data_IF_493542201971
#
_entry.id   IF_493542201971
#
_cell.length_a   1.000
_cell.length_b   1.000
_cell.length_c   1.000
_cell.angle_alpha   90.00
_cell.angle_beta   90.00
_cell.angle_gamma   90.00
#
_symmetry.space_group_name_H-M   'P 1'
#
loop_
_entity.id
_entity.type
_entity.pdbx_description
1 polymer ?
#
# COMPACT_ATOMS: atom_id res chain seq x y z
N UNK A 1 42.58 -22.87 -45.26
CA UNK A 1 42.56 -21.87 -45.52
C UNK A 1 41.22 -21.04 -45.69
N UNK A 2 41.00 -19.92 -44.92
CA UNK A 2 39.44 -19.32 -44.90
C UNK A 2 39.28 -18.58 -46.47
N UNK A 3 38.37 -18.59 -46.87
CA UNK A 3 37.59 -17.82 -48.18
C UNK A 3 36.48 -17.19 -47.30
N UNK A 4 36.10 -15.83 -47.11
CA UNK A 4 34.88 -15.38 -46.34
C UNK A 4 33.96 -14.95 -47.66
N UNK A 5 32.69 -14.49 -47.58
CA UNK A 5 31.77 -14.60 -48.84
C UNK A 5 31.81 -12.90 -48.83
N UNK A 6 31.76 -12.43 -50.56
CA UNK A 6 31.65 -11.53 -50.94
C UNK A 6 29.57 -11.17 -50.79
N UNK A 7 29.83 -9.67 -50.16
CA UNK A 7 28.31 -9.11 -50.24
C UNK A 7 28.85 -7.95 -50.33
N UNK A 8 28.06 -7.13 -51.68
CA UNK A 8 28.43 -6.07 -52.09
C UNK A 8 28.34 -4.65 -51.00
N UNK A 9 29.04 -3.78 -50.71
CA UNK A 9 28.67 -2.40 -50.47
C UNK A 9 29.89 -1.59 -51.11
N UNK A 10 30.40 -1.42 -52.40
CA UNK A 10 30.54 -0.19 -52.73
C UNK A 10 30.41 0.79 -52.67
N UNK A 11 30.65 1.19 -51.40
CA UNK A 11 30.63 2.87 -50.99
C UNK A 11 31.31 4.02 -51.37
N UNK A 12 31.58 4.01 -52.62
CA UNK A 12 32.71 5.43 -52.74
C UNK A 12 33.11 6.31 -51.88
N UNK A 13 34.50 5.67 -51.18
CA UNK A 13 35.12 6.47 -50.19
C UNK A 13 35.57 7.51 -51.25
N UNK A 14 34.68 9.08 -51.06
CA UNK A 14 35.44 10.08 -51.84
C UNK A 14 34.11 11.32 -51.52
N UNK A 15 34.77 12.18 -50.94
CA UNK A 15 33.91 13.73 -50.48
C UNK A 15 32.34 13.50 -50.88
N UNK A 16 31.46 12.66 -50.56
CA UNK A 16 30.67 12.67 -50.20
C UNK A 16 30.19 11.92 -48.87
N UNK A 17 30.78 10.90 -47.93
CA UNK A 17 30.55 10.45 -46.78
C UNK A 17 30.43 11.64 -45.73
N UNK A 18 29.27 12.29 -45.25
CA UNK A 18 29.02 13.13 -44.34
C UNK A 18 29.71 12.90 -42.95
N UNK A 19 30.92 13.60 -42.27
CA UNK A 19 31.42 13.19 -40.98
C UNK A 19 29.73 12.89 -40.40
N UNK A 20 30.24 11.32 -39.98
CA UNK A 20 29.38 10.68 -39.34
C UNK A 20 29.99 11.04 -37.88
N UNK A 21 28.79 12.06 -37.00
CA UNK A 21 28.80 12.66 -35.63
C UNK A 21 28.58 11.08 -34.61
N UNK A 22 29.30 11.16 -34.14
CA UNK A 22 29.49 10.11 -33.57
C UNK A 22 28.11 8.95 -32.92
N UNK A 23 27.68 7.89 -33.41
CA UNK A 23 26.92 7.33 -32.69
C UNK A 23 26.55 7.30 -31.00
N UNK A 24 25.55 8.15 -30.71
CA UNK A 24 25.22 8.52 -29.29
C UNK A 24 24.83 7.17 -28.49
N UNK A 25 25.54 7.81 -27.22
CA UNK A 25 24.59 7.03 -26.07
C UNK A 25 23.55 6.45 -25.97
N UNK A 26 23.17 5.23 -26.42
CA UNK A 26 21.91 4.82 -26.52
C UNK A 26 21.48 4.66 -24.72
N UNK A 27 21.00 5.41 -24.52
CA UNK A 27 20.20 5.41 -22.86
C UNK A 27 18.82 4.60 -23.05
N UNK A 28 18.85 4.18 -23.79
CA UNK A 28 17.27 3.14 -23.99
C UNK A 28 17.73 1.60 -23.64
N UNK A 29 19.26 1.11 -24.17
CA UNK A 29 19.73 0.23 -23.49
C UNK A 29 20.19 -0.40 -22.07
N UNK A 30 20.14 0.36 -21.61
CA UNK A 30 20.62 0.51 -20.03
C UNK A 30 19.81 1.08 -19.08
N UNK A 31 18.63 0.94 -19.19
CA UNK A 31 17.59 1.30 -18.54
C UNK A 31 17.19 0.53 -17.29
N UNK A 32 17.09 -0.60 -17.41
CA UNK A 32 17.20 -1.82 -16.37
C UNK A 32 18.12 -1.79 -15.51
N UNK A 33 18.16 -2.32 -14.35
CA UNK A 33 19.62 -2.72 -13.38
C UNK A 33 19.85 -3.63 -13.88
N UNK A 34 21.37 -4.08 -13.70
CA UNK A 34 21.76 -5.09 -14.28
C UNK A 34 23.17 -5.72 -13.49
N UNK A 35 22.50 -7.15 -13.50
CA UNK A 35 23.64 -7.81 -11.86
C UNK A 35 25.28 -7.73 -12.36
N UNK A 36 26.02 -7.36 -11.52
CA UNK A 36 27.68 -8.21 -11.90
C UNK A 36 28.15 -9.01 -13.40
N UNK A 37 27.24 -9.77 -13.68
CA UNK A 37 26.84 -10.73 -14.73
C UNK A 37 26.25 -10.02 -15.95
N UNK A 38 25.66 -9.00 -15.74
CA UNK A 38 25.12 -8.46 -16.98
C UNK A 38 23.58 -8.88 -17.31
N UNK A 39 22.93 -9.52 -16.47
CA UNK A 39 21.45 -9.65 -16.60
C UNK A 39 20.89 -9.08 -15.94
N UNK A 40 19.14 -9.19 -16.52
CA UNK A 40 18.67 -7.75 -16.08
C UNK A 40 17.82 -8.51 -15.25
N UNK A 41 18.46 -7.45 -13.86
CA UNK A 41 17.37 -7.39 -12.52
C UNK A 41 16.03 -6.82 -12.61
N UNK A 42 14.81 -7.39 -12.10
CA UNK A 42 13.82 -6.34 -11.51
C UNK A 42 14.05 -6.08 -10.62
N UNK A 43 13.51 -4.15 -11.02
CA UNK A 43 13.66 -3.53 -9.93
C UNK A 43 13.32 -3.28 -8.62
N UNK A 44 12.44 -4.41 -8.60
CA UNK A 44 11.49 -5.07 -6.90
C UNK A 44 12.53 -6.35 -6.43
N UNK A 45 13.25 -7.12 -7.03
CA UNK A 45 14.32 -7.95 -6.79
C UNK A 45 14.86 -7.72 -5.56
N UNK A 46 14.58 -8.76 -4.35
CA UNK A 46 15.86 -8.09 -2.95
C UNK A 46 17.50 -8.33 -3.43
N UNK A 47 18.11 -7.37 -3.24
CA UNK A 47 19.74 -7.52 -3.97
C UNK A 47 20.11 -8.23 -3.13
N UNK A 48 20.91 -9.04 -4.03
CA UNK A 48 21.47 -10.54 -3.62
C UNK A 48 22.38 -10.35 -2.96
N UNK A 49 23.18 -8.65 -3.68
CA UNK A 49 24.54 -8.51 -1.99
C UNK A 49 23.89 -7.54 -1.27
N UNK A 50 22.66 -8.33 -0.76
CA UNK A 50 22.65 -7.75 0.76
C UNK A 50 22.02 -8.77 1.31
N UNK A 51 23.55 -9.71 1.62
CA UNK A 51 23.37 -10.38 2.54
C UNK A 51 24.37 -10.11 3.79
N UNK A 52 23.26 -10.08 4.66
CA UNK A 52 23.39 -10.21 6.02
C UNK A 52 25.15 -10.49 6.73
N UNK A 53 25.25 -8.61 6.93
CA UNK A 53 26.31 -8.15 7.75
C UNK A 53 26.24 -6.90 8.23
N UNK A 54 26.02 -6.77 9.82
CA UNK A 54 25.86 -5.91 10.81
C UNK A 54 25.20 -4.11 10.82
N UNK A 55 23.73 -4.63 11.86
CA UNK A 55 23.65 -3.93 13.11
C UNK A 55 22.61 -4.22 13.84
N UNK A 56 23.33 -4.18 15.02
CA UNK A 56 22.46 -4.10 16.36
C UNK A 56 22.63 -2.16 16.49
N UNK A 57 20.97 -2.22 15.70
CA UNK A 57 20.25 -0.65 16.34
C UNK A 57 19.42 -0.49 15.44
N UNK A 58 18.24 0.55 16.52
CA UNK A 58 17.13 1.01 16.58
C UNK A 58 16.63 2.29 15.18
N UNK A 59 15.71 1.95 14.18
CA UNK A 59 14.67 2.96 13.92
C UNK A 59 14.00 2.37 12.84
N UNK A 60 12.59 2.29 13.31
CA UNK A 60 11.15 2.74 12.79
C UNK A 60 11.54 3.22 11.61
N UNK A 61 10.17 3.24 11.37
CA UNK A 61 8.98 3.54 10.35
C UNK A 61 8.98 3.15 8.78
N UNK A 62 7.79 2.19 8.43
CA UNK A 62 7.19 1.77 7.49
C UNK A 62 7.30 2.39 6.63
N UNK A 63 7.77 2.49 5.37
CA UNK A 63 7.72 2.94 3.63
C UNK A 63 6.54 2.86 3.19
N UNK A 64 5.41 3.44 3.79
CA UNK A 64 4.25 3.50 3.01
C UNK A 64 4.72 4.59 1.74
N UNK A 65 5.28 3.90 0.56
CA UNK A 65 5.80 4.15 -0.30
C UNK A 65 4.64 4.49 -1.73
N UNK A 66 3.09 5.59 -1.30
CA UNK A 66 1.96 6.15 -2.00
C UNK A 66 2.98 6.73 -2.72
N UNK A 67 3.06 6.48 -4.06
CA UNK A 67 3.68 7.96 -5.50
C UNK A 67 2.20 8.17 -5.39
N UNK A 68 1.73 9.25 -5.27
CA UNK A 68 0.74 10.11 -6.03
C UNK A 68 1.32 10.85 -6.90
N UNK A 69 0.98 10.48 -8.20
CA UNK A 69 1.29 11.49 -9.73
C UNK A 69 0.24 12.70 -9.31
N UNK A 70 1.31 13.89 -9.20
CA UNK A 70 0.75 15.09 -9.23
C UNK A 70 1.06 15.31 -10.25
N UNK A 71 0.05 15.98 -10.90
CA UNK A 71 0.46 16.28 -12.70
C UNK A 71 0.35 17.34 -12.80
N UNK A 72 1.58 18.18 -13.11
CA UNK A 72 2.05 19.43 -13.43
C UNK A 72 1.10 20.20 -14.72
N UNK A 73 0.05 20.73 -13.87
CA UNK A 73 -0.57 21.90 -14.87
C UNK A 73 0.13 23.15 -14.82
N UNK A 74 0.56 23.64 -16.22
CA UNK A 74 0.97 24.27 -16.20
C UNK A 74 0.03 25.89 -16.29
N UNK A 75 -0.31 26.43 -15.13
CA UNK A 75 -0.66 27.72 -15.16
C UNK A 75 -0.18 28.57 -14.30
N UNK A 76 1.35 29.80 -14.31
CA UNK A 76 1.22 30.99 -13.95
C UNK A 76 2.00 31.51 -14.20
N UNK A 77 2.12 32.59 -14.62
CA UNK A 77 3.58 33.44 -15.21
C UNK A 77 3.75 34.83 -13.57
N UNK A 78 4.49 34.39 -12.79
CA UNK A 78 5.58 35.09 -12.22
C UNK A 78 4.90 36.19 -11.19
N UNK A 79 5.31 37.18 -10.61
CA UNK A 79 6.68 37.46 -10.79
C UNK A 79 7.28 37.03 -8.85
N UNK A 80 8.49 37.38 -9.61
CA UNK A 80 9.58 37.61 -8.22
C UNK A 80 9.56 38.05 -7.16
N UNK A 81 9.81 37.16 -6.24
CA UNK A 81 10.43 37.74 -4.82
C UNK A 81 11.36 36.86 -4.03
N UNK A 82 12.23 37.91 -3.15
CA UNK A 82 13.16 36.77 -3.07
C UNK A 82 13.18 35.52 -2.08
N UNK A 83 14.17 34.56 -2.41
CA UNK A 83 14.50 33.56 -1.63
C UNK A 83 15.05 34.16 0.18
N UNK A 84 14.67 33.82 0.87
CA UNK A 84 14.67 33.62 2.66
C UNK A 84 14.97 32.38 2.74
N UNK A 85 16.27 32.02 1.93
CA UNK A 85 17.16 30.92 2.03
C UNK A 85 18.03 31.11 3.18
N UNK A 86 17.44 31.47 4.15
CA UNK A 86 17.76 30.31 5.51
C UNK A 86 18.14 28.80 4.71
N UNK A 87 19.48 28.17 4.70
CA UNK A 87 19.52 26.93 4.92
C UNK A 87 18.88 26.18 5.60
N UNK A 88 17.50 26.60 5.95
CA UNK A 88 16.89 24.98 7.25
C UNK A 88 18.00 23.59 6.00
N UNK A 89 18.40 22.97 6.82
CA UNK A 89 19.13 21.83 6.37
C UNK A 89 17.74 20.82 5.98
N UNK A 90 18.39 20.35 4.91
CA UNK A 90 17.80 19.01 4.59
C UNK A 90 16.32 18.07 5.60
N UNK A 91 17.51 18.06 6.80
CA UNK A 91 16.29 17.55 7.95
C UNK A 91 15.64 18.95 8.64
N UNK A 92 15.59 19.59 9.04
CA UNK A 92 14.34 20.41 8.80
C UNK A 92 13.23 20.66 7.71
N UNK A 93 13.73 20.64 6.45
CA UNK A 93 12.68 20.43 5.80
C UNK A 93 11.82 19.25 5.62
N UNK A 94 12.33 17.99 6.22
CA UNK A 94 11.96 17.22 6.29
C UNK A 94 10.96 16.71 7.20
N UNK A 95 11.47 17.18 8.53
CA UNK A 95 10.61 18.07 9.82
C UNK A 95 9.62 18.24 9.33
N UNK A 96 9.84 19.65 8.61
CA UNK A 96 8.41 20.28 8.65
C UNK A 96 7.50 19.65 7.96
N UNK A 97 7.86 19.14 6.65
CA UNK A 97 6.91 18.30 5.94
C UNK A 97 6.31 17.14 6.71
N UNK A 98 7.12 16.92 7.65
CA UNK A 98 6.18 15.80 8.20
C UNK A 98 5.37 16.60 9.24
N UNK A 99 5.77 17.30 10.10
CA UNK A 99 4.47 18.00 11.36
C UNK A 99 3.48 18.60 10.25
N UNK A 100 3.61 19.10 8.71
CA UNK A 100 2.64 19.23 7.82
C UNK A 100 1.50 18.11 7.95
N UNK A 101 1.97 16.91 7.30
CA UNK A 101 1.11 15.87 7.20
C UNK A 101 0.07 15.53 8.33
N UNK A 102 1.28 15.08 9.76
CA UNK A 102 0.75 14.83 10.66
C UNK A 102 -0.11 15.70 11.19
N UNK A 103 0.17 17.40 11.32
CA UNK A 103 -1.14 18.08 11.56
C UNK A 103 -2.71 18.26 10.80
N UNK A 104 -2.31 17.62 9.13
CA UNK A 104 -3.65 17.29 8.56
C UNK A 104 -4.38 16.29 9.00
N UNK A 105 -3.47 15.19 9.30
CA UNK A 105 -3.86 13.60 9.52
C UNK A 105 -4.43 14.03 11.10
N UNK A 106 -3.95 15.30 12.26
CA UNK A 106 -4.41 15.18 13.34
C UNK A 106 -6.00 16.21 13.23
N UNK A 107 -6.04 16.71 11.86
CA UNK A 107 -7.37 17.92 11.41
C UNK A 107 -8.50 16.89 10.90
N UNK A 108 -8.04 15.65 10.30
CA UNK A 108 -8.51 14.60 9.43
C UNK A 108 -9.40 14.02 10.68
N UNK A 109 -8.42 13.22 11.89
CA UNK A 109 -8.92 12.60 13.07
C UNK A 109 -9.94 13.63 14.26
N UNK A 110 -9.14 14.83 13.80
CA UNK A 110 -10.29 15.57 14.76
C UNK A 110 -11.32 15.96 14.37
N UNK A 111 -11.63 16.04 12.96
CA UNK A 111 -12.90 15.78 12.59
C UNK A 111 -13.93 14.89 12.71
N UNK A 112 -14.45 14.67 13.76
CA UNK A 112 -15.57 14.14 14.11
C UNK A 112 -16.87 13.27 12.96
N UNK A 113 -16.45 12.73 12.75
CA UNK A 113 -17.54 12.33 11.51
C UNK A 113 -18.86 11.83 12.08
N UNK A 114 -19.68 13.11 12.20
CA UNK A 114 -21.26 13.08 12.47
C UNK A 114 -21.83 11.43 11.41
N UNK A 115 -22.79 11.57 12.23
CA UNK A 115 -23.59 10.26 11.91
C UNK A 115 -24.39 10.94 10.92
N UNK A 116 -23.58 10.65 9.43
CA UNK A 116 -24.35 10.69 8.16
C UNK A 116 -23.22 11.33 7.18
N UNK A 117 -22.28 11.65 7.25
CA UNK A 117 -20.71 11.54 6.72
C UNK A 117 -19.74 10.52 6.61
N UNK A 118 -20.56 9.56 5.92
CA UNK A 118 -20.07 8.42 5.49
C UNK A 118 -19.39 9.04 4.64
N UNK A 119 -18.03 8.48 4.55
CA UNK A 119 -17.11 8.67 3.44
C UNK A 119 -17.75 8.10 2.24
N UNK A 120 -17.53 8.87 1.26
CA UNK A 120 -18.49 8.04 0.13
C UNK A 120 -17.79 7.22 -0.82
N UNK A 121 -17.80 5.90 -0.95
CA UNK A 121 -17.18 4.76 -1.39
C UNK A 121 -16.76 5.21 -3.03
N UNK A 122 -16.89 6.82 -3.66
CA UNK A 122 -17.73 6.80 -4.85
C UNK A 122 -17.30 7.90 -4.79
N UNK A 123 -15.45 8.30 -4.66
CA UNK A 123 -14.65 9.56 -5.59
C UNK A 123 -14.03 8.98 -7.05
N UNK A 124 -15.07 8.17 -7.65
CA UNK A 124 -14.99 7.92 -8.91
C UNK A 124 -16.17 8.03 -9.87
N UNK A 125 -17.29 9.11 -9.35
CA UNK A 125 -18.39 9.21 -9.94
C UNK A 125 -18.29 10.91 -10.20
N UNK A 126 -17.91 11.26 -11.18
CA UNK A 126 -17.74 13.28 -11.40
C UNK A 126 -18.81 13.57 -12.02
N UNK A 127 -19.82 13.49 -10.92
CA UNK A 127 -21.44 14.06 -10.99
C UNK A 127 -21.64 15.50 -9.71
N UNK A 128 -20.42 16.56 -11.30
CA UNK A 128 -20.14 17.87 -11.00
C UNK A 128 -20.88 18.23 -12.51
N UNK A 129 -22.23 17.86 -12.77
CA UNK A 129 -23.04 18.45 -14.11
C UNK A 129 -24.05 18.15 -13.80
N UNK A 130 -25.12 18.83 -13.09
CA UNK A 130 -26.26 18.62 -12.91
C UNK A 130 -26.67 20.17 -12.54
N UNK A 131 -25.96 21.06 -12.92
CA UNK A 131 -26.86 22.95 -12.98
C UNK A 131 -26.47 23.52 -14.48
N UNK A 132 -25.83 22.86 -15.29
CA UNK A 132 -25.57 23.36 -16.24
C UNK A 132 -26.34 22.93 -17.85
N UNK A 133 -27.51 21.96 -17.31
CA UNK A 133 -28.27 21.54 -18.36
C UNK A 133 -29.68 22.61 -18.51
N UNK A 134 -29.83 23.85 -17.63
CA UNK A 134 -30.63 24.84 -17.92
C UNK A 134 -30.31 25.70 -19.10
N UNK A 135 -29.02 25.77 -19.34
CA UNK A 135 -28.95 26.88 -20.31
C UNK A 135 -28.49 26.43 -21.90
N UNK A 136 -28.69 24.54 -22.35
CA UNK A 136 -28.89 24.28 -23.53
C UNK A 136 -30.03 24.68 -23.76
N UNK A 137 -30.16 24.97 -25.33
CA UNK A 137 -31.81 25.01 -25.90
C UNK A 137 -32.22 23.28 -25.58
N UNK A 138 -33.86 23.82 -25.26
CA UNK A 138 -34.18 22.73 -24.54
C UNK A 138 -34.91 21.89 -25.63
N UNK A 139 -34.01 20.57 -25.49
CA UNK A 139 -34.57 19.07 -26.46
C UNK A 139 -35.75 18.81 -26.46
N UNK A 140 -36.87 18.91 -26.83
CA UNK A 140 -38.34 18.55 -26.89
C UNK A 140 -38.32 17.34 -26.47
N UNK A 141 -37.57 16.32 -27.20
CA UNK A 141 -37.75 15.28 -26.31
C UNK A 141 -37.33 14.72 -25.52
N UNK A 142 -36.51 15.37 -24.29
CA UNK A 142 -35.90 15.30 -23.03
C UNK A 142 -37.08 16.15 -22.05
N UNK A 143 -37.72 16.68 -22.47
CA UNK A 143 -38.64 17.71 -21.73
C UNK A 143 -39.13 16.74 -20.53
N UNK A 144 -39.43 17.23 -19.08
CA UNK A 144 -40.54 16.84 -17.91
C UNK A 144 -41.43 16.30 -17.84
N UNK A 145 -42.24 16.67 -19.67
CA UNK A 145 -43.83 16.36 -20.47
C UNK A 145 -44.02 15.32 -20.73
N UNK A 146 -42.85 14.95 -21.57
CA UNK A 146 -42.11 13.30 -22.24
C UNK A 146 -42.39 12.25 -21.18
N UNK A 147 -41.38 12.46 -20.00
CA UNK A 147 -41.24 11.62 -18.84
C UNK A 147 -42.85 11.07 -17.93
N UNK A 148 -43.25 12.23 -17.89
CA UNK A 148 -44.52 11.54 -17.58
C UNK A 148 -45.84 11.27 -18.07
N UNK A 149 -45.77 11.14 -19.87
CA UNK A 149 -46.39 10.63 -20.63
C UNK A 149 -45.85 9.08 -20.84
N UNK A 150 -44.71 8.76 -20.27
CA UNK A 150 -44.25 6.90 -20.58
C UNK A 150 -44.47 6.69 -19.08
N UNK A 151 -44.66 7.36 -18.11
CA UNK A 151 -45.20 6.56 -16.81
C UNK A 151 -45.92 5.92 -17.03
N UNK A 152 -47.54 6.47 -17.59
CA UNK A 152 -48.76 6.08 -17.02
C UNK A 152 -49.59 4.52 -18.21
N UNK A 153 -48.49 3.81 -18.49
CA UNK A 153 -49.33 2.90 -19.07
C UNK A 153 -48.56 1.52 -19.13
N UNK A 154 -47.19 1.70 -18.35
CA UNK A 154 -46.13 1.11 -18.14
C UNK A 154 -46.39 -0.29 -17.12
N UNK A 155 -47.01 0.28 -15.85
CA UNK A 155 -47.44 -0.48 -14.91
C UNK A 155 -48.24 -1.50 -15.19
N UNK A 156 -49.30 -1.17 -15.72
CA UNK A 156 -50.65 -2.60 -16.39
C UNK A 156 -50.18 -3.30 -17.40
N UNK A 157 -49.22 -2.77 -17.81
CA UNK A 157 -48.21 -3.64 -18.96
C UNK A 157 -47.31 -5.07 -17.71
N UNK A 158 -46.36 -4.37 -17.00
CA UNK A 158 -45.81 -4.95 -16.13
C UNK A 158 -46.32 -5.88 -14.92
N UNK A 159 -47.71 -5.74 -14.84
CA UNK A 159 -48.32 -6.64 -13.93
C UNK A 159 -49.09 -7.86 -14.69
N UNK A 160 -49.20 -7.67 -16.08
CA UNK A 160 -49.68 -8.60 -16.70
C UNK A 160 -48.57 -9.24 -17.38
N UNK A 161 -47.04 -9.25 -17.17
CA UNK A 161 -45.57 -9.94 -17.74
C UNK A 161 -45.40 -10.62 -16.34
N UNK A 162 -45.52 -9.86 -15.33
CA UNK A 162 -45.14 -10.67 -14.03
C UNK A 162 -46.17 -12.07 -13.79
N UNK A 163 -47.65 -11.96 -13.69
CA UNK A 163 -48.41 -12.56 -13.76
C UNK A 163 -48.37 -13.94 -15.13
N UNK A 164 -47.46 -13.82 -15.99
CA UNK A 164 -47.08 -14.95 -17.38
C UNK A 164 -45.87 -15.53 -16.67
N UNK A 165 -44.89 -14.92 -15.78
CA UNK A 165 -43.81 -15.77 -15.51
C UNK A 165 -44.07 -17.29 -15.49
N UNK A 166 -44.66 -18.06 -16.51
CA UNK A 166 -44.10 -18.91 -16.92
C UNK A 166 -43.29 -19.66 -16.01
N UNK A 167 -43.43 -21.15 -15.97
CA UNK A 167 -42.27 -22.38 -15.03
C UNK A 167 -40.59 -21.74 -15.93
N UNK A 168 -39.45 -21.05 -15.03
CA UNK A 168 -38.61 -20.51 -15.34
C UNK A 168 -37.60 -21.78 -16.71
N UNK A 169 -37.42 -20.97 -17.89
CA UNK A 169 -36.98 -21.30 -19.17
C UNK A 169 -35.40 -22.49 -18.85
N UNK A 170 -35.45 -23.28 -19.62
CA UNK A 170 -34.25 -24.21 -19.03
C UNK A 170 -33.43 -23.33 -18.49
N UNK A 171 -33.32 -22.95 -19.43
CA UNK A 171 -31.62 -21.19 -19.61
C UNK A 171 -31.52 -20.77 -17.83
N UNK A 172 -33.22 -20.58 -17.69
CA UNK A 172 -32.95 -19.77 -15.95
C UNK A 172 -32.76 -20.33 -15.12
N UNK A 173 -33.55 -21.74 -14.60
CA UNK A 173 -32.87 -22.59 -14.32
C UNK A 173 -31.73 -22.70 -13.53
N UNK A 174 -31.11 -23.32 -15.13
CA UNK A 174 -29.59 -23.45 -14.60
C UNK A 174 -29.14 -22.21 -14.16
N UNK A 175 -29.71 -21.10 -14.66
CA UNK A 175 -28.64 -19.61 -14.46
C UNK A 175 -28.72 -19.59 -12.91
N UNK A 176 -30.50 -20.06 -12.17
CA UNK A 176 -30.71 -20.03 -10.84
C UNK A 176 -30.05 -21.27 -10.24
N UNK A 177 -29.63 -22.20 -10.53
CA UNK A 177 -29.06 -23.17 -10.26
C UNK A 177 -27.53 -23.36 -9.39
N UNK A 178 -27.00 -22.27 -11.20
CA UNK A 178 -25.68 -21.79 -11.14
C UNK A 178 -25.48 -20.82 -9.61
N UNK A 179 -26.27 -20.15 -9.70
CA UNK A 179 -26.17 -18.94 -8.65
C UNK A 179 -26.45 -18.90 -7.12
N UNK A 180 -27.25 -20.34 -7.44
CA UNK A 180 -27.15 -20.82 -5.83
C UNK A 180 -26.08 -21.68 -5.62
N UNK A 181 -25.44 -22.09 -6.27
CA UNK A 181 -23.96 -23.40 -6.39
C UNK A 181 -22.80 -22.35 -5.72
N UNK A 182 -22.77 -20.81 -6.36
CA UNK A 182 -21.91 -19.66 -6.30
C UNK A 182 -22.47 -19.27 -4.50
N UNK A 183 -23.67 -19.03 -4.46
CA UNK A 183 -23.97 -19.27 -3.19
C UNK A 183 -23.84 -19.99 -1.89
N UNK A 184 -23.47 -21.37 -2.20
CA UNK A 184 -23.15 -22.39 -1.42
C UNK A 184 -21.92 -22.44 -1.61
N UNK A 185 -21.12 -22.06 -2.46
CA UNK A 185 -19.75 -22.09 -2.44
C UNK A 185 -19.30 -20.82 -1.34
N UNK A 186 -19.48 -19.67 -1.90
CA UNK A 186 -19.33 -18.83 -0.69
C UNK A 186 -20.15 -18.90 0.60
N UNK A 187 -21.18 -19.46 1.06
CA UNK A 187 -20.65 -19.66 2.45
C UNK A 187 -20.54 -20.86 2.88
N UNK A 188 -19.97 -21.89 1.85
CA UNK A 188 -18.93 -22.72 2.79
C UNK A 188 -17.53 -22.31 3.05
N UNK A 189 -17.23 -21.22 2.35
CA UNK A 189 -15.92 -20.17 2.24
C UNK A 189 -15.69 -19.24 3.47
N UNK A 190 -17.09 -18.72 3.59
CA UNK A 190 -17.75 -17.97 4.63
C UNK A 190 -17.31 -18.62 6.76
N UNK A 191 -17.85 -20.27 5.88
CA UNK A 191 -17.76 -21.75 7.30
C UNK A 191 -16.25 -21.90 7.50
N UNK A 192 -15.14 -21.31 6.56
CA UNK A 192 -14.08 -21.77 6.55
C UNK A 192 -13.72 -23.44 6.42
N UNK A 193 -15.07 -23.98 5.40
CA UNK A 193 -14.88 -25.62 4.89
C UNK A 193 -14.18 -25.79 3.86
N UNK A 194 -13.68 -24.25 2.95
CA UNK A 194 -13.62 -24.95 1.30
C UNK A 194 -11.70 -25.05 1.85
N UNK A 195 -11.14 -25.96 1.00
CA UNK A 195 -10.04 -26.36 1.02
C UNK A 195 -8.64 -25.15 1.15
N UNK A 196 -9.28 -24.27 0.55
CA UNK A 196 -8.68 -22.68 0.99
C UNK A 196 -8.76 -22.21 1.76
N UNK A 197 -9.65 -22.14 2.55
CA UNK A 197 -9.98 -21.62 3.84
C UNK A 197 -9.69 -22.04 4.87
N UNK A 198 -9.58 -23.73 5.12
CA UNK A 198 -8.76 -24.66 6.00
C UNK A 198 -7.41 -24.34 5.97
N UNK A 199 -6.47 -24.14 4.79
CA UNK A 199 -5.05 -23.64 5.37
C UNK A 199 -5.04 -23.10 5.33
N UNK A 200 -5.85 -21.50 5.15
CA UNK A 200 -5.54 -20.02 5.83
C UNK A 200 -5.73 -20.06 7.33
N UNK A 201 -6.82 -20.67 7.56
CA UNK A 201 -6.97 -20.97 8.90
C UNK A 201 -5.65 -21.79 9.76
N UNK A 202 -5.66 -22.40 8.89
CA UNK A 202 -3.71 -23.98 9.29
C UNK A 202 -3.17 -22.80 9.44
N UNK A 203 -2.94 -21.72 8.23
CA UNK A 203 -1.09 -21.40 8.18
C UNK A 203 -1.65 -20.05 9.40
N UNK A 204 -3.17 -19.33 9.74
CA UNK A 204 -2.88 -18.20 11.02
C UNK A 204 -2.90 -19.75 12.24
N UNK A 205 -3.58 -20.65 12.28
CA UNK A 205 -2.56 -21.07 13.30
C UNK A 205 -1.52 -21.37 14.06
N UNK A 206 -0.79 -21.69 12.83
CA UNK A 206 0.50 -22.07 12.98
C UNK A 206 1.37 -20.33 13.32
N UNK A 207 1.03 -19.46 12.57
CA UNK A 207 1.41 -18.33 13.27
C UNK A 207 1.31 -18.13 14.94
N UNK A 208 0.13 -18.42 15.44
CA UNK A 208 -0.32 -18.30 17.08
C UNK A 208 0.20 -19.02 17.73
N UNK A 209 0.60 -20.40 17.46
CA UNK A 209 1.54 -21.36 18.36
C UNK A 209 2.57 -20.48 18.17
N UNK A 210 3.67 -20.21 16.70
CA UNK A 210 4.78 -19.55 16.89
C UNK A 210 5.09 -18.36 17.81
N UNK A 211 3.71 -17.66 17.81
CA UNK A 211 3.38 -16.57 18.68
C UNK A 211 3.64 -16.61 20.37
N UNK A 212 3.11 -17.75 20.29
CA UNK A 212 2.58 -18.42 21.85
C UNK A 212 3.50 -19.14 22.43
N UNK A 213 4.44 -20.12 21.33
CA UNK A 213 6.19 -20.20 21.75
C UNK A 213 7.22 -19.40 22.22
N UNK A 214 7.17 -17.96 21.12
CA UNK A 214 8.23 -16.91 21.52
C UNK A 214 7.89 -16.52 22.84
N UNK A 215 6.28 -16.07 23.15
CA UNK A 215 5.72 -15.26 24.47
C UNK A 215 6.22 -16.34 25.49
N UNK A 216 5.67 -17.28 25.29
CA UNK A 216 6.16 -18.68 26.64
C UNK A 216 7.90 -19.18 26.63
N UNK A 217 8.27 -18.51 25.21
CA UNK A 217 10.01 -18.29 25.53
C UNK A 217 10.69 -17.18 26.42
N UNK A 218 9.92 -15.72 26.11
CA UNK A 218 10.32 -14.27 26.85
C UNK A 218 9.47 -15.08 28.39
N UNK A 219 8.29 -15.58 28.72
CA UNK A 219 8.13 -15.08 30.35
C UNK A 219 8.98 -16.21 30.49
N UNK A 220 9.63 -17.19 30.57
CA UNK A 220 10.45 -18.58 30.93
C UNK A 220 11.97 -17.54 30.77
N UNK A 221 12.07 -16.86 30.32
CA UNK A 221 13.37 -15.92 30.20
C UNK A 221 13.33 -15.11 31.43
N UNK A 222 12.40 -14.21 31.47
CA UNK A 222 12.13 -13.03 32.17
C UNK A 222 11.66 -13.80 33.96
N UNK A 223 11.07 -15.03 33.75
CA UNK A 223 11.14 -15.74 35.48
C UNK A 223 12.53 -16.25 35.85
N UNK A 224 13.44 -16.42 34.91
CA UNK A 224 14.88 -17.16 35.41
C UNK A 224 15.84 -15.93 35.50
N UNK A 225 15.30 -14.63 34.70
CA UNK A 225 16.04 -13.54 35.36
C UNK A 225 15.98 -12.69 36.39
N UNK A 226 14.37 -12.99 36.95
CA UNK A 226 13.72 -12.18 37.88
C UNK A 226 14.07 -13.37 38.96
N UNK A 227 14.35 -14.66 39.32
CA UNK A 227 15.02 -15.51 40.14
C UNK A 227 16.52 -15.52 39.85
N UNK A 228 17.08 -15.18 39.14
CA UNK A 228 18.48 -14.33 39.04
C UNK A 228 18.79 -13.30 39.94
N UNK A 229 17.88 -12.03 39.90
CA UNK A 229 18.04 -10.48 40.09
C UNK A 229 17.50 -10.94 41.68
N UNK A 230 16.94 -11.57 42.15
CA UNK A 230 16.16 -12.03 43.51
C UNK A 230 17.17 -12.22 44.31
N UNK A 231 17.74 -13.42 43.91
CA UNK A 231 18.99 -13.91 44.64
C UNK A 231 20.02 -12.69 44.61
N UNK A 232 20.54 -12.11 43.36
CA UNK A 232 21.36 -10.59 43.44
C UNK A 232 21.30 -9.86 44.49
N UNK A 233 19.61 -9.37 44.64
CA UNK A 233 19.31 -8.49 45.31
C UNK A 233 19.51 -8.87 46.88
N UNK A 234 18.90 -9.82 47.06
CA UNK A 234 19.17 -10.82 48.43
C UNK A 234 20.97 -11.26 49.13
N UNK A 235 21.59 -11.34 47.97
CA UNK A 235 23.43 -11.65 48.04
C UNK A 235 23.29 -10.18 48.58
N UNK A 236 23.04 -8.73 48.13
CA UNK A 236 23.78 -7.39 48.19
C UNK A 236 23.15 -7.04 49.46
N UNK A 237 22.00 -7.27 49.39
CA UNK A 237 21.29 -6.88 51.24
C UNK A 237 21.93 -7.40 52.25
N UNK A 238 22.06 -8.84 52.04
CA UNK A 238 22.78 -9.98 52.79
C UNK A 238 24.30 -8.83 53.24
N UNK A 239 25.13 -8.69 52.07
CA UNK A 239 26.32 -8.12 52.19
C UNK A 239 26.07 -5.99 52.40
N UNK A 240 25.36 -5.48 52.10
CA UNK A 240 24.91 -4.06 52.98
C UNK A 240 24.55 -4.93 54.09
N UNK A 241 24.15 -5.55 54.98
CA UNK A 241 23.59 -5.67 56.17
C UNK A 241 24.94 -6.14 57.24
N UNK A 242 25.66 -6.71 56.74
CA UNK A 242 27.01 -7.17 56.92
C UNK A 242 28.02 -5.74 57.11
N UNK A 243 28.02 -5.11 55.93
CA UNK A 243 28.47 -3.79 56.23
C UNK A 243 28.04 -2.47 57.27
N UNK A 244 27.22 -2.75 57.25
CA UNK A 244 26.39 -1.79 58.31
C UNK A 244 26.76 -2.30 59.88
N UNK A 245 26.33 -3.61 60.28
CA UNK A 245 26.91 -4.20 61.66
C UNK A 245 28.10 -4.40 61.57
N UNK A 246 29.42 -4.05 60.82
CA UNK A 246 30.85 -4.11 60.78
C UNK A 246 30.89 -2.49 60.80
N UNK A 247 30.14 -1.58 60.61
CA UNK A 247 29.90 0.52 60.36
C UNK A 247 29.65 0.46 62.29
N UNK A 248 28.65 -0.02 62.88
CA UNK A 248 27.93 0.42 63.55
C UNK A 248 28.99 -0.07 65.28
N UNK A 249 29.68 -1.73 64.96
CA UNK A 249 30.29 -2.17 65.67
C UNK A 249 31.76 -1.07 65.63
N UNK A 250 31.95 -0.54 64.97
CA UNK A 250 33.28 0.38 64.86
C UNK A 250 33.44 1.66 65.33
N UNK A 251 32.12 2.44 65.41
CA UNK A 251 31.49 3.41 66.12
C UNK A 251 31.44 3.57 67.39
N UNK A 252 31.13 2.27 68.02
CA UNK A 252 31.12 2.29 69.65
C UNK A 252 32.40 2.08 70.11
N UNK A 253 33.47 2.26 69.43
CA UNK A 253 35.01 1.99 70.39
C UNK A 253 35.44 4.02 70.43
N UNK A 254 34.57 4.75 70.86
CA UNK A 254 34.99 5.80 71.61
C UNK A 254 34.70 5.91 72.64
#
# INVERSE_FOLDING_TARGET
>A
MASRPGASSRGRGGKFRKPARGGGKKFSRDIRPVDADGNEVSMWAVDPNKDDDSDEDDSSEEETSEEEEDSDDESDAGPSKPADTQELSREDRKAEKKARKEAAIARQKAKTVEVGDMPSSDEDDDSSDSDEDDDMPANPNHSKKARKQAATGVDDITEGVENLSAAPSRREREALEAAAAKEKHMRLTAQGKTDESKADLERLKAIREQRALDAARRQAEKEEREEQEKIKKAEFEAKEARRRETASKKGKKK
#
